data_IF_777564131719
#
_entry.id   IF_777564131719
#
_cell.length_a   1.000
_cell.length_b   1.000
_cell.length_c   1.000
_cell.angle_alpha   90.00
_cell.angle_beta   90.00
_cell.angle_gamma   90.00
#
_symmetry.space_group_name_H-M   'P 1'
#
loop_
_entity.id
_entity.type
_entity.pdbx_description
1 polymer ?
#
# COMPACT_ATOMS: atom_id res chain seq x y z
N UNK A 1 18.80 10.26 2.78
CA UNK A 1 20.63 9.95 2.71
C UNK A 1 19.71 8.35 1.94
N UNK A 2 19.93 8.87 0.28
CA UNK A 2 19.83 7.49 -0.97
C UNK A 2 20.77 6.49 -0.55
N UNK A 3 20.24 4.74 -0.16
CA UNK A 3 21.27 4.00 0.23
C UNK A 3 21.31 3.64 -1.15
N UNK A 4 21.28 3.88 -2.27
CA UNK A 4 21.60 2.71 -3.39
C UNK A 4 21.69 3.88 -4.46
N UNK A 5 22.87 3.37 -5.24
CA UNK A 5 23.25 4.14 -6.82
C UNK A 5 22.53 3.72 -7.35
N UNK A 6 22.18 4.53 -8.40
CA UNK A 6 20.56 4.88 -9.62
C UNK A 6 20.83 3.35 -10.32
N UNK A 7 22.27 2.91 -10.58
CA UNK A 7 22.86 1.85 -11.10
C UNK A 7 22.28 0.62 -10.49
N UNK A 8 22.46 0.62 -8.94
CA UNK A 8 21.88 -0.71 -7.96
C UNK A 8 20.04 -0.45 -7.93
N UNK A 9 19.55 0.63 -8.17
CA UNK A 9 18.19 0.70 -8.49
C UNK A 9 18.07 0.19 -9.72
N UNK A 10 18.24 0.59 -10.67
CA UNK A 10 18.51 0.15 -12.00
C UNK A 10 18.14 -1.51 -11.64
N UNK A 11 19.34 -2.00 -11.38
CA UNK A 11 19.88 -3.75 -11.59
C UNK A 11 18.69 -4.30 -10.74
N UNK A 12 18.27 -3.70 -9.84
CA UNK A 12 16.86 -4.28 -8.69
C UNK A 12 15.50 -3.96 -9.61
N UNK A 13 15.64 -3.32 -10.27
CA UNK A 13 14.55 -2.87 -11.28
C UNK A 13 14.18 -3.87 -12.25
N UNK A 14 15.72 -3.96 -13.18
CA UNK A 14 15.46 -5.01 -13.99
C UNK A 14 15.59 -6.67 -13.64
N UNK A 15 16.35 -7.02 -12.98
CA UNK A 15 16.28 -8.36 -12.07
C UNK A 15 14.66 -8.41 -12.12
N UNK A 16 14.27 -7.77 -11.25
CA UNK A 16 12.28 -7.93 -10.93
C UNK A 16 11.55 -8.11 -12.34
N UNK A 17 11.66 -7.06 -13.52
CA UNK A 17 11.32 -6.92 -14.64
C UNK A 17 11.74 -7.87 -16.10
N UNK A 18 12.60 -8.13 -15.77
CA UNK A 18 13.31 -9.27 -17.00
C UNK A 18 12.65 -10.79 -17.02
N UNK A 19 12.21 -11.16 -16.06
CA UNK A 19 10.99 -12.23 -15.98
C UNK A 19 10.02 -11.88 -16.65
N UNK A 20 9.55 -10.89 -16.56
CA UNK A 20 8.12 -10.29 -17.26
C UNK A 20 7.92 -9.79 -18.94
N UNK A 21 7.13 -11.21 -19.48
CA UNK A 21 6.82 -10.78 -20.97
C UNK A 21 6.52 -9.16 -21.24
N UNK A 22 6.87 -8.67 -22.34
CA UNK A 22 5.92 -7.36 -22.62
C UNK A 22 5.01 -6.91 -22.14
N UNK A 23 3.90 -7.93 -21.90
CA UNK A 23 2.59 -7.67 -21.33
C UNK A 23 2.85 -7.94 -19.94
N UNK A 24 3.43 -7.26 -18.88
CA UNK A 24 3.82 -7.48 -17.28
C UNK A 24 2.66 -6.31 -17.28
N UNK A 25 1.76 -6.39 -16.22
CA UNK A 25 1.13 -5.76 -15.40
C UNK A 25 1.86 -4.64 -14.78
N UNK A 26 2.79 -4.75 -14.20
CA UNK A 26 3.80 -3.39 -13.53
C UNK A 26 4.45 -2.35 -14.49
N UNK A 27 4.56 -3.18 -15.99
CA UNK A 27 4.69 -1.97 -17.20
C UNK A 27 3.55 -0.85 -17.23
N UNK A 28 2.64 -1.06 -16.64
CA UNK A 28 1.26 0.24 -16.85
C UNK A 28 2.24 0.78 -15.45
N UNK A 29 3.08 1.14 -14.86
CA UNK A 29 3.22 1.46 -13.47
C UNK A 29 4.79 2.61 -14.22
N UNK A 30 4.76 3.41 -13.99
CA UNK A 30 6.58 4.36 -13.52
C UNK A 30 6.65 4.32 -12.00
N UNK A 31 7.77 3.56 -11.64
CA UNK A 31 8.12 3.60 -10.98
C UNK A 31 8.94 4.59 -10.48
N UNK A 32 8.75 5.54 -9.02
CA UNK A 32 9.61 6.29 -8.87
C UNK A 32 10.14 6.56 -7.23
N UNK A 33 10.15 5.67 -6.44
CA UNK A 33 10.30 5.39 -5.24
C UNK A 33 9.89 4.38 -4.24
N UNK A 34 11.04 3.77 -3.68
CA UNK A 34 10.50 2.51 -2.81
C UNK A 34 10.77 3.07 -1.54
N UNK A 35 9.39 3.02 -0.66
CA UNK A 35 8.50 3.76 0.32
C UNK A 35 9.37 3.11 1.67
N UNK A 36 9.67 2.03 1.60
CA UNK A 36 9.72 1.05 2.63
C UNK A 36 10.15 -0.49 1.93
N UNK A 37 11.30 -1.19 2.59
CA UNK A 37 11.49 -2.27 2.56
C UNK A 37 11.17 -3.43 3.42
N UNK A 38 11.00 -4.80 3.50
CA UNK A 38 11.11 -5.80 4.80
C UNK A 38 11.29 -7.01 3.82
N UNK A 39 11.17 -8.21 4.53
CA UNK A 39 11.38 -9.61 4.20
C UNK A 39 10.03 -9.63 3.88
N UNK A 40 8.60 -9.22 4.28
CA UNK A 40 7.92 -9.42 3.58
C UNK A 40 7.07 -9.30 2.17
N UNK A 41 8.46 -8.25 1.34
CA UNK A 41 8.02 -7.44 0.46
C UNK A 41 8.78 -5.83 0.71
N UNK A 42 8.03 -5.14 -0.52
CA UNK A 42 8.37 -3.44 -0.55
C UNK A 42 7.32 -3.07 -0.80
N UNK A 43 7.30 -1.45 -0.81
CA UNK A 43 6.37 -0.64 -0.79
C UNK A 43 6.59 0.53 -1.96
N UNK A 44 6.47 0.56 -3.03
CA UNK A 44 6.63 1.48 -4.30
C UNK A 44 5.88 2.77 -4.51
N UNK A 45 6.71 4.15 -4.10
CA UNK A 45 5.72 5.36 -4.96
C UNK A 45 6.00 4.96 -7.14
N UNK A 46 4.47 5.03 -7.47
CA UNK A 46 4.10 4.98 -8.74
C UNK A 46 3.39 5.72 -9.19
N UNK A 47 3.69 6.04 -10.74
CA UNK A 47 2.85 6.80 -11.63
C UNK A 47 2.02 5.81 -12.75
N UNK A 48 0.80 5.49 -12.08
CA UNK A 48 0.23 4.90 -13.53
C UNK A 48 0.03 5.61 -14.73
N UNK A 49 0.70 5.16 -15.77
CA UNK A 49 1.13 5.75 -17.22
C UNK A 49 0.38 5.99 -18.27
N UNK A 50 -1.53 5.16 -18.17
CA UNK A 50 -2.57 6.02 -18.47
C UNK A 50 -2.76 7.31 -18.25
N UNK A 51 -2.66 7.90 -17.49
CA UNK A 51 -3.67 8.57 -16.67
C UNK A 51 -2.49 9.55 -15.87
N UNK A 52 -1.78 9.48 -15.63
CA UNK A 52 -0.49 10.08 -14.73
C UNK A 52 -0.91 10.07 -13.28
N UNK A 53 -2.12 8.97 -12.80
CA UNK A 53 -2.32 8.82 -11.30
C UNK A 53 -1.39 8.57 -10.39
N UNK A 54 -1.12 8.84 -9.32
CA UNK A 54 -0.17 8.70 -8.26
C UNK A 54 -0.59 7.43 -7.87
N UNK A 55 0.32 6.17 -7.33
CA UNK A 55 -0.26 5.05 -6.89
C UNK A 55 0.69 4.55 -5.82
N UNK A 56 0.40 3.77 -4.66
CA UNK A 56 1.03 3.17 -4.30
C UNK A 56 1.00 1.69 -4.42
N UNK A 57 1.94 1.32 -4.49
CA UNK A 57 2.45 -0.46 -4.78
C UNK A 57 2.62 -1.19 -3.79
N UNK A 58 2.36 -2.32 -3.19
CA UNK A 58 2.64 -3.15 -2.46
C UNK A 58 2.88 -4.38 -2.82
N UNK A 59 4.33 -4.83 -2.37
CA UNK A 59 4.90 -6.05 -3.21
C UNK A 59 4.55 -7.01 -1.91
N UNK A 60 4.01 -8.61 -2.37
CA UNK A 60 4.19 -9.29 -1.00
C UNK A 60 5.18 -10.77 -1.37
N UNK A 61 5.87 -11.38 -0.48
CA UNK A 61 6.76 -12.12 -1.01
C UNK A 61 5.95 -13.61 -0.65
N UNK A 62 5.72 -14.61 -1.33
CA UNK A 62 5.36 -16.06 -0.68
C UNK A 62 5.85 -16.34 0.13
N UNK A 63 5.92 -17.42 0.87
CA UNK A 63 6.38 -18.10 1.85
C UNK A 63 7.52 -17.26 3.21
N UNK A 64 6.95 -16.54 3.26
CA UNK A 64 7.77 -15.57 4.60
C UNK A 64 6.65 -15.00 5.14
N UNK A 65 7.16 -15.00 6.88
CA UNK A 65 6.60 -14.11 7.82
C UNK A 65 4.98 -14.81 8.45
N UNK A 66 5.64 -16.20 8.38
CA UNK A 66 4.48 -17.24 9.16
C UNK A 66 3.92 -16.73 10.18
N UNK A 67 2.63 -16.89 10.94
CA UNK A 67 2.42 -16.90 11.99
C UNK A 67 2.83 -17.94 13.16
N UNK A 68 2.53 -17.89 14.07
CA UNK A 68 2.73 -18.33 15.30
C UNK A 68 2.81 -20.20 15.09
N UNK A 69 1.21 -20.02 14.25
CA UNK A 69 0.79 -21.96 14.28
C UNK A 69 1.39 -22.21 12.61
N UNK A 70 1.85 -21.00 11.69
CA UNK A 70 2.47 -21.68 10.67
C UNK A 70 1.49 -21.72 9.45
N UNK A 71 0.25 -20.92 9.65
CA UNK A 71 -1.00 -21.11 8.65
C UNK A 71 -0.71 -19.53 7.75
N UNK A 72 -0.83 -18.90 8.54
CA UNK A 72 -1.22 -17.46 8.04
C UNK A 72 0.44 -16.85 7.54
N UNK A 73 0.49 -16.52 6.47
CA UNK A 73 2.08 -15.38 5.91
C UNK A 73 1.71 -13.80 5.19
N UNK A 74 2.82 -13.22 5.01
CA UNK A 74 2.68 -11.86 4.87
C UNK A 74 1.43 -11.89 3.26
N UNK A 75 1.68 -12.82 2.48
CA UNK A 75 0.85 -12.75 1.44
C UNK A 75 -0.43 -13.04 1.76
N UNK A 76 -1.23 -13.73 3.01
CA UNK A 76 -1.99 -13.84 3.32
C UNK A 76 -2.42 -12.07 4.37
N UNK A 77 -1.31 -11.60 4.88
CA UNK A 77 -1.66 -10.31 5.00
C UNK A 77 -2.37 -9.20 3.88
N UNK A 78 -1.42 -9.20 2.81
CA UNK A 78 -2.13 -8.18 1.74
C UNK A 78 -3.28 -9.10 0.77
N UNK A 79 -3.74 -10.29 1.00
CA UNK A 79 -4.44 -10.17 0.34
C UNK A 79 -5.82 -9.87 1.06
N UNK A 80 -6.48 -9.93 2.06
CA UNK A 80 -7.03 -9.70 3.16
C UNK A 80 -7.06 -7.93 3.31
N UNK A 81 -5.72 -7.60 3.27
CA UNK A 81 -6.06 -6.07 2.87
C UNK A 81 -6.81 -5.64 1.42
N UNK A 82 -6.33 -6.41 0.50
CA UNK A 82 -6.85 -6.27 -0.82
C UNK A 82 -8.76 -6.63 -0.66
N UNK A 83 -8.94 -7.50 0.07
CA UNK A 83 -9.97 -7.77 0.29
C UNK A 83 -11.01 -6.77 1.24
N UNK A 84 -10.58 -6.20 1.83
CA UNK A 84 -10.91 -5.18 2.56
C UNK A 84 -11.44 -4.09 1.84
N UNK A 85 -10.43 -3.49 1.18
CA UNK A 85 -10.20 -2.52 0.39
C UNK A 85 -11.26 -2.70 -0.49
N UNK A 86 -11.45 -3.57 -0.86
CA UNK A 86 -12.95 -4.19 -2.20
C UNK A 86 -14.36 -3.92 -0.95
N UNK A 87 -14.29 -4.23 -0.16
CA UNK A 87 -15.64 -4.40 1.10
C UNK A 87 -15.71 -2.83 0.95
N UNK A 88 -14.65 -1.95 1.01
CA UNK A 88 -15.11 -0.46 1.47
C UNK A 88 -14.61 0.90 0.48
N UNK A 89 -15.28 -0.10 -0.88
CA UNK A 89 -14.58 0.91 -2.18
C UNK A 89 -15.66 1.98 -1.98
N UNK A 90 -16.78 1.93 -1.29
CA UNK A 90 -17.46 3.36 -1.18
C UNK A 90 -17.41 4.00 -0.09
N UNK A 91 -16.39 3.94 0.41
CA UNK A 91 -16.30 4.82 1.48
C UNK A 91 -15.19 5.59 1.56
N UNK A 92 -15.60 6.82 1.73
CA UNK A 92 -14.64 8.28 1.70
C UNK A 92 -13.48 8.00 2.44
N UNK A 93 -13.34 7.38 3.83
CA UNK A 93 -12.26 7.34 4.36
C UNK A 93 -11.45 5.87 4.18
N UNK A 94 -11.67 5.35 3.34
CA UNK A 94 -10.42 4.52 2.42
C UNK A 94 -9.95 4.83 1.27
N UNK A 95 -8.52 4.11 0.68
CA UNK A 95 -8.02 4.27 -0.34
C UNK A 95 -8.71 3.47 -1.23
N UNK A 96 -8.25 3.78 -2.59
CA UNK A 96 -9.19 2.95 -3.39
C UNK A 96 -8.57 2.10 -3.95
N UNK A 97 -8.73 0.65 -3.63
CA UNK A 97 -8.26 -0.40 -4.75
C UNK A 97 -8.44 0.07 -6.66
N UNK A 98 -7.13 0.21 -6.93
CA UNK A 98 -6.66 0.21 -8.11
C UNK A 98 -6.44 -0.94 -9.21
N UNK A 99 -5.67 -1.60 -8.66
CA UNK A 99 -5.07 -3.09 -9.54
C UNK A 99 -4.64 -4.08 -8.43
N UNK A 100 -4.56 -5.36 -8.78
CA UNK A 100 -4.06 -6.51 -8.39
C UNK A 100 -3.61 -7.55 -9.73
N UNK A 101 -2.34 -7.56 -8.88
CA UNK A 101 -1.70 -8.95 -10.09
C UNK A 101 -0.22 -9.56 -9.21
N UNK A 102 0.01 -10.32 -10.09
CA UNK A 102 1.28 -11.28 -9.74
C UNK A 102 2.05 -11.28 -10.75
N UNK A 103 3.38 -11.14 -10.06
CA UNK A 103 4.28 -11.30 -11.44
C UNK A 103 5.09 -12.51 -10.46
N UNK A 104 5.70 -14.01 -10.83
CA UNK A 104 5.82 -14.85 -10.88
C UNK A 104 5.14 -15.77 -9.59
N UNK A 105 5.56 -15.08 -8.33
CA UNK A 105 4.91 -15.96 -7.17
C UNK A 105 4.66 -14.61 -6.18
N UNK A 106 5.15 -13.19 -6.67
CA UNK A 106 5.08 -12.44 -5.65
C UNK A 106 3.77 -11.54 -6.15
N UNK A 107 2.95 -11.50 -4.95
CA UNK A 107 1.53 -10.84 -5.52
C UNK A 107 1.90 -9.19 -4.74
N UNK A 108 0.95 -8.31 -6.34
CA UNK A 108 1.05 -6.74 -5.76
C UNK A 108 -0.51 -6.27 -6.05
N UNK A 109 -0.68 -5.39 -5.11
CA UNK A 109 -1.83 -4.51 -4.16
C UNK A 109 -1.27 -3.16 -4.86
N UNK A 110 -2.16 -2.58 -5.37
CA UNK A 110 -2.32 -1.29 -6.35
C UNK A 110 -3.42 -0.07 -5.68
N UNK A 111 -3.02 0.70 -5.16
CA UNK A 111 -3.80 1.77 -4.48
C UNK A 111 -4.19 2.73 -4.54
N UNK A 112 -4.66 3.90 -4.77
CA UNK A 112 -4.56 5.09 -4.94
C UNK A 112 -3.36 5.81 -3.99
N UNK A 113 -2.44 6.77 -4.43
CA UNK A 113 -1.75 7.56 -3.35
C UNK A 113 -2.63 8.79 -2.48
N UNK A 114 -2.95 8.72 -1.22
CA UNK A 114 -3.60 9.99 -0.32
C UNK A 114 -2.54 10.32 0.05
N UNK A 115 -2.62 12.01 -0.33
CA UNK A 115 -1.81 13.14 -0.13
C UNK A 115 -2.57 13.65 1.30
N UNK A 116 -1.54 13.53 2.57
CA UNK A 116 -1.60 14.15 3.60
C UNK A 116 -0.82 13.69 4.60
N UNK A 117 -1.06 14.34 5.75
CA UNK A 117 -0.09 13.98 6.46
C UNK A 117 -0.25 12.55 7.87
N UNK A 118 0.07 11.92 8.06
CA UNK A 118 0.48 10.45 8.83
C UNK A 118 -0.36 11.23 10.10
N UNK A 119 -0.93 10.65 10.86
CA UNK A 119 -1.41 10.67 12.09
C UNK A 119 -0.54 11.39 13.62
N UNK A 120 0.55 10.99 13.61
CA UNK A 120 1.39 11.55 14.50
C UNK A 120 1.74 12.65 13.84
N UNK A 121 1.91 13.20 12.55
CA UNK A 121 2.29 14.43 11.88
C UNK A 121 1.16 15.09 12.32
N UNK A 122 0.09 14.87 12.21
CA UNK A 122 -1.49 15.46 12.16
C UNK A 122 -1.55 15.89 13.66
N UNK A 123 -1.25 14.91 14.61
CA UNK A 123 -1.20 15.53 16.31
C UNK A 123 -0.49 16.18 16.62
N UNK A 124 0.87 16.89 15.93
CA UNK A 124 1.89 17.22 16.40
C UNK A 124 1.90 18.32 15.95
N UNK A 125 1.03 18.86 14.65
CA UNK A 125 1.06 19.95 14.10
C UNK A 125 -0.34 20.40 14.32
N UNK A 126 -1.28 19.41 15.22
CA UNK A 126 -2.39 20.23 15.80
C UNK A 126 -2.46 20.37 17.00
N UNK A 127 -1.46 20.55 18.10
CA UNK A 127 -1.21 20.11 19.43
C UNK A 127 -1.39 21.23 20.22
N UNK A 128 -1.84 22.66 19.62
CA UNK A 128 -2.30 23.63 20.57
C UNK A 128 -4.48 23.71 20.30
N UNK A 129 -4.40 22.70 19.22
CA UNK A 129 -5.95 23.07 18.97
C UNK A 129 -7.13 21.65 19.69
N UNK A 130 -7.89 21.80 20.69
CA UNK A 130 -8.40 21.11 21.50
C UNK A 130 -9.82 20.46 20.24
N UNK A 131 -10.12 21.64 19.78
CA UNK A 131 -11.44 21.44 19.19
C UNK A 131 -11.05 20.72 17.87
N UNK A 132 -10.07 20.83 16.87
CA UNK A 132 -9.67 19.56 16.16
C UNK A 132 -9.74 18.27 16.71
N UNK A 133 -9.21 18.40 17.60
CA UNK A 133 -8.42 16.91 18.40
C UNK A 133 -10.01 16.06 18.51
N UNK A 134 -10.98 16.66 19.48
CA UNK A 134 -12.11 16.61 19.92
C UNK A 134 -12.89 15.77 18.40
N UNK A 135 -12.78 16.69 17.33
CA UNK A 135 -13.91 16.75 16.00
C UNK A 135 -12.83 15.28 15.30
N UNK A 136 -11.50 15.19 15.14
CA UNK A 136 -10.70 14.03 14.83
C UNK A 136 -11.00 12.68 16.07
N UNK A 137 -11.49 12.93 16.47
CA UNK A 137 -11.87 11.63 17.94
C UNK A 137 -12.87 11.15 17.41
N UNK A 138 -13.66 12.30 17.57
CA UNK A 138 -15.55 11.82 16.87
C UNK A 138 -15.69 11.44 15.31
N UNK A 139 -14.63 11.54 14.72
CA UNK A 139 -14.48 11.02 13.34
C UNK A 139 -14.10 9.37 13.26
N UNK A 140 -12.62 9.37 13.77
CA UNK A 140 -12.56 8.26 14.16
C UNK A 140 -13.38 7.07 14.66
N UNK A 141 -14.25 7.61 15.36
CA UNK A 141 -15.68 6.69 16.55
C UNK A 141 -16.45 6.28 15.46
N UNK A 142 -16.57 7.25 14.68
CA UNK A 142 -17.50 7.18 13.86
C UNK A 142 -17.63 6.21 12.42
N UNK A 143 -16.21 6.30 11.89
CA UNK A 143 -15.35 5.57 10.94
C UNK A 143 -15.67 3.84 11.87
N UNK A 144 -14.96 3.78 13.13
CA UNK A 144 -15.02 2.25 13.92
C UNK A 144 -16.35 1.11 13.68
N UNK A 145 -16.85 2.62 14.07
CA UNK A 145 -18.91 1.69 14.41
C UNK A 145 -18.84 1.78 12.88
N UNK A 146 -19.05 2.46 11.87
CA UNK A 146 -19.61 2.18 10.42
C UNK A 146 -18.54 0.62 9.93
N UNK A 147 -17.09 0.76 10.33
CA UNK A 147 -16.58 -0.38 9.74
C UNK A 147 -16.82 -1.66 11.03
N UNK A 148 -17.53 -1.85 11.84
CA UNK A 148 -18.26 -3.01 12.45
C UNK A 148 -19.68 -3.06 11.96
N UNK A 149 -20.08 -2.39 11.69
CA UNK A 149 -21.18 -1.95 11.30
C UNK A 149 -22.03 -3.27 10.40
N UNK A 150 -20.57 -3.46 9.61
CA UNK A 150 -20.07 -3.79 8.40
C UNK A 150 -19.91 -5.21 8.39
N UNK A 151 -19.13 -6.07 9.54
CA UNK A 151 -19.16 -7.20 10.24
C UNK A 151 -17.59 -7.14 9.69
N UNK A 152 -16.93 -6.18 10.06
CA UNK A 152 -15.54 -6.35 9.38
C UNK A 152 -14.73 -6.17 10.82
#
# INVERSE_FOLDING_TARGET
>A
MDLFSEEEKRIYFQTTCEVSSKDSAINKYKMEKIIKRSNKGNVYRAIRKSDGQKVIIKQSRPFVNYDAEGEWTALDDIKNEAHMLKKLADKSYTTNLTDEFYIVDDYFLVQEQVDGLNFEEFIRETEHSLNIREKTLDNIVNIVSDIHKLGI
#
